data_IF_421564627465
#
_entry.id   IF_421564627465
#
_cell.length_a   1.000
_cell.length_b   1.000
_cell.length_c   1.000
_cell.angle_alpha   90.00
_cell.angle_beta   90.00
_cell.angle_gamma   90.00
#
_symmetry.space_group_name_H-M   'P 1'
#
loop_
_entity.id
_entity.type
_entity.pdbx_description
1 polymer ?
#
# COMPACT_ATOMS: atom_id res chain seq x y z
N UNK A 1 -17.72 4.52 21.55
CA UNK A 1 -16.46 4.05 21.06
C UNK A 1 -16.73 4.05 19.62
N UNK A 2 -16.12 5.15 18.90
CA UNK A 2 -16.26 5.30 17.62
C UNK A 2 -15.30 4.40 16.55
N UNK A 3 -15.53 2.91 16.66
CA UNK A 3 -14.61 1.99 15.71
C UNK A 3 -15.44 1.94 14.61
N UNK A 4 -15.15 2.03 13.65
CA UNK A 4 -15.64 2.15 12.03
C UNK A 4 -15.54 2.99 10.98
N UNK A 5 -15.22 4.09 11.54
CA UNK A 5 -15.32 5.17 10.09
C UNK A 5 -13.96 4.85 9.66
N UNK A 6 -13.77 4.64 8.89
CA UNK A 6 -12.48 4.27 7.48
C UNK A 6 -12.20 6.15 7.33
N UNK A 7 -11.31 6.79 7.89
CA UNK A 7 -11.04 7.84 7.76
C UNK A 7 -10.54 7.70 6.01
N UNK A 8 -10.67 9.06 5.40
CA UNK A 8 -10.45 8.68 4.08
C UNK A 8 -8.53 8.71 3.97
N UNK A 9 -8.15 8.46 3.09
CA UNK A 9 -6.80 9.22 2.55
C UNK A 9 -6.37 10.04 1.99
N UNK A 10 -5.63 11.19 2.58
CA UNK A 10 -5.78 12.34 1.96
C UNK A 10 -4.49 12.86 1.49
N UNK A 11 -4.31 13.65 0.14
CA UNK A 11 -2.84 13.80 0.10
C UNK A 11 -3.08 15.26 -0.71
N UNK A 12 -2.08 16.10 -0.88
CA UNK A 12 -1.87 16.73 -2.23
C UNK A 12 -0.81 16.71 -2.38
N UNK A 13 -1.05 17.36 -4.13
CA UNK A 13 0.29 17.37 -4.78
C UNK A 13 0.74 18.34 -5.49
N UNK A 14 1.83 19.10 -5.92
CA UNK A 14 1.91 20.39 -6.95
C UNK A 14 1.93 19.89 -8.31
N UNK A 15 1.51 20.24 -8.81
CA UNK A 15 1.90 19.51 -10.48
C UNK A 15 1.15 20.41 -11.54
N UNK A 16 2.55 20.84 -12.48
CA UNK A 16 2.62 21.98 -13.47
C UNK A 16 2.06 23.43 -12.53
N UNK A 17 2.86 23.87 -11.17
CA UNK A 17 2.19 24.88 -10.89
C UNK A 17 0.99 24.86 -9.89
N UNK A 18 0.21 24.09 -10.56
CA UNK A 18 -1.60 24.06 -9.59
C UNK A 18 -1.42 22.93 -8.46
N UNK A 19 -1.67 23.05 -7.73
CA UNK A 19 -1.69 22.54 -6.45
C UNK A 19 -3.27 21.10 -6.37
N UNK A 20 -3.21 20.22 -6.46
CA UNK A 20 -4.11 19.30 -6.13
C UNK A 20 -4.33 18.89 -4.81
N UNK A 21 -5.54 18.16 -4.79
CA UNK A 21 -5.76 17.55 -3.17
C UNK A 21 -6.55 16.56 -3.68
N UNK A 22 -6.22 15.01 -3.30
CA UNK A 22 -6.90 13.70 -3.27
C UNK A 22 -7.13 13.27 -2.42
N UNK A 23 -8.92 12.81 -2.51
CA UNK A 23 -9.14 11.74 -1.55
C UNK A 23 -9.45 10.90 -2.10
N UNK A 24 -9.02 9.56 -1.35
CA UNK A 24 -9.36 8.17 -1.24
C UNK A 24 -10.17 7.70 -0.84
N UNK A 25 -11.66 7.29 -0.75
CA UNK A 25 -12.27 6.49 0.04
C UNK A 25 -11.36 5.53 0.53
N UNK A 26 -11.20 4.94 1.76
CA UNK A 26 -10.50 3.78 2.42
C UNK A 26 -10.56 3.10 1.91
N UNK A 27 -10.17 1.86 1.29
CA UNK A 27 -10.83 0.13 0.75
C UNK A 27 -10.94 -0.52 2.53
N UNK A 28 -11.53 -1.71 1.97
CA UNK A 28 -11.08 -2.48 3.27
C UNK A 28 -9.89 -3.06 3.31
N UNK A 29 -9.20 -3.37 4.41
CA UNK A 29 -7.60 -3.88 4.70
C UNK A 29 -7.74 -5.33 3.66
N UNK A 30 -8.52 -5.87 3.99
CA UNK A 30 -8.53 -7.43 3.11
C UNK A 30 -8.07 -7.09 1.38
N UNK A 31 -9.45 -6.03 1.53
CA UNK A 31 -9.20 -5.33 -0.45
C UNK A 31 -7.74 -4.77 -0.90
N UNK A 32 -7.08 -3.93 -0.02
CA UNK A 32 -6.05 -2.98 0.03
C UNK A 32 -4.89 -4.14 -0.16
N UNK A 33 -5.09 -4.84 0.96
CA UNK A 33 -4.10 -6.25 0.76
C UNK A 33 -4.36 -6.87 -0.67
N UNK A 34 -5.05 -7.30 -1.25
CA UNK A 34 -5.09 -7.63 -2.51
C UNK A 34 -4.55 -6.62 -3.60
N UNK A 35 -4.67 -5.24 -3.50
CA UNK A 35 -4.39 -4.06 -4.32
C UNK A 35 -2.69 -4.14 -4.41
N UNK A 36 -2.47 -4.44 -3.09
CA UNK A 36 -0.64 -4.43 -2.78
C UNK A 36 0.06 -5.86 -3.28
N UNK A 37 -0.95 -6.56 -3.77
CA UNK A 37 -0.36 -8.07 -3.90
C UNK A 37 0.01 -8.23 -5.64
N UNK A 38 -1.00 -7.60 -6.24
CA UNK A 38 -0.67 -7.23 -7.60
C UNK A 38 0.78 -6.28 -8.05
N UNK A 39 1.23 -5.73 -7.44
CA UNK A 39 2.78 -5.00 -7.64
C UNK A 39 2.06 -3.67 -8.55
N UNK A 40 1.23 -3.77 -8.41
CA UNK A 40 0.50 -2.31 -9.57
C UNK A 40 -0.04 -1.27 -8.86
N UNK A 41 1.02 -0.28 -8.83
CA UNK A 41 0.25 1.08 -7.41
C UNK A 41 -0.80 1.62 -8.40
N UNK A 42 -1.02 1.09 -9.67
CA UNK A 42 -2.25 2.04 -10.84
C UNK A 42 -3.63 1.14 -9.79
N UNK A 43 -3.60 0.67 -9.00
CA UNK A 43 -4.63 0.26 -8.27
C UNK A 43 -4.78 0.92 -7.21
N UNK A 44 -3.68 1.90 -6.75
CA UNK A 44 -3.52 2.34 -5.60
C UNK A 44 -4.01 3.99 -5.90
N UNK A 45 -3.68 4.39 -7.34
CA UNK A 45 -4.08 6.08 -7.65
C UNK A 45 -3.55 5.83 -9.12
N UNK A 46 -4.36 6.31 -9.90
CA UNK A 46 -5.69 6.79 -10.00
C UNK A 46 -6.81 5.66 -10.13
N UNK A 47 -6.20 4.24 -10.11
CA UNK A 47 -8.19 3.78 -10.07
C UNK A 47 -8.59 3.35 -8.99
N UNK A 48 -8.47 3.75 -7.61
CA UNK A 48 -8.75 3.24 -6.59
C UNK A 48 -9.54 5.24 -5.88
N UNK A 49 -9.94 5.84 -6.87
CA UNK A 49 -10.31 7.19 -6.69
C UNK A 49 -11.78 6.49 -7.22
N UNK A 50 -12.86 7.85 -6.88
CA UNK A 50 -13.78 7.97 -7.07
C UNK A 50 -14.05 8.60 -8.95
N UNK A 51 -15.07 7.64 -9.67
CA UNK A 51 -14.73 7.46 -10.73
C UNK A 51 -15.07 9.11 -11.74
N UNK A 52 -15.39 10.26 -10.89
CA UNK A 52 -15.51 11.65 -11.22
C UNK A 52 -13.98 12.19 -11.08
N UNK A 53 -13.16 11.98 -10.20
CA UNK A 53 -12.31 12.08 -10.04
C UNK A 53 -11.02 11.68 -11.24
N UNK A 54 -11.41 9.96 -11.44
CA UNK A 54 -10.86 8.96 -12.08
C UNK A 54 -10.95 9.68 -13.77
N UNK A 55 -11.99 10.08 -13.94
CA UNK A 55 -12.20 10.68 -15.54
C UNK A 55 -10.95 11.82 -15.40
N UNK A 56 -10.85 12.66 -14.47
CA UNK A 56 -9.86 13.98 -14.79
C UNK A 56 -8.67 13.43 -14.67
N UNK A 57 -8.12 12.38 -13.92
CA UNK A 57 -6.97 11.64 -13.96
C UNK A 57 -6.47 11.68 -15.45
N UNK A 58 -7.58 10.46 -15.84
CA UNK A 58 -7.04 9.86 -17.48
C UNK A 58 -7.20 10.98 -18.54
N UNK A 59 -7.87 11.71 -18.04
CA UNK A 59 -7.58 12.77 -19.20
C UNK A 59 -6.52 13.61 -19.26
N UNK A 60 -6.06 14.11 -18.10
CA UNK A 60 -4.61 14.45 -17.59
C UNK A 60 -3.48 14.15 -18.24
N UNK A 61 -3.85 12.22 -17.96
CA UNK A 61 -2.68 11.57 -18.31
C UNK A 61 -2.79 11.79 -20.10
N UNK A 62 -3.53 11.49 -20.60
CA UNK A 62 -4.28 11.51 -22.47
C UNK A 62 -3.74 12.69 -22.96
N UNK A 63 -3.59 13.87 -21.82
CA UNK A 63 -3.54 15.43 -22.67
C UNK A 63 -2.15 15.30 -22.93
N UNK A 64 -1.75 15.20 -24.55
CA UNK A 64 -0.35 16.07 -25.13
C UNK A 64 0.21 16.90 -24.64
N UNK A 65 -0.67 17.87 -24.18
CA UNK A 65 0.15 19.29 -24.28
C UNK A 65 0.40 19.18 -22.56
N UNK A 66 0.16 18.42 -21.21
CA UNK A 66 0.57 18.61 -19.94
C UNK A 66 1.75 17.64 -20.03
N UNK A 67 2.69 17.77 -19.05
CA UNK A 67 3.62 17.56 -19.10
C UNK A 67 3.66 16.02 -17.78
N UNK A 68 2.40 15.72 -17.50
CA UNK A 68 1.93 15.04 -16.63
C UNK A 68 1.97 13.30 -16.81
N UNK A 69 2.97 12.65 -16.62
CA UNK A 69 3.11 11.69 -16.80
C UNK A 69 2.81 10.83 -15.47
N UNK A 70 2.54 8.79 -16.20
CA UNK A 70 2.79 8.22 -15.02
C UNK A 70 3.46 7.96 -14.15
N UNK A 71 4.83 8.42 -14.36
CA UNK A 71 5.95 8.68 -13.49
C UNK A 71 5.79 9.96 -12.32
N UNK A 72 5.04 11.01 -12.85
CA UNK A 72 5.05 12.02 -12.20
C UNK A 72 3.64 12.42 -11.26
N UNK A 73 2.79 10.82 -11.22
CA UNK A 73 2.01 10.41 -10.06
C UNK A 73 2.42 9.16 -8.88
N UNK A 74 3.99 8.77 -9.55
CA UNK A 74 4.59 7.76 -8.21
C UNK A 74 4.67 8.56 -7.14
N UNK A 75 4.62 9.74 -6.83
CA UNK A 75 5.36 10.34 -5.10
C UNK A 75 3.68 10.48 -4.51
N UNK A 76 2.49 10.75 -5.44
CA UNK A 76 1.21 10.36 -4.70
C UNK A 76 0.87 9.02 -4.45
N UNK A 77 0.97 8.21 -4.91
CA UNK A 77 1.08 6.63 -4.99
C UNK A 77 1.75 6.07 -3.53
N UNK A 78 3.10 6.50 -3.31
CA UNK A 78 4.04 6.43 -2.43
C UNK A 78 3.32 7.08 -0.96
N UNK A 79 2.42 8.42 -0.94
CA UNK A 79 2.13 9.01 0.53
C UNK A 79 0.91 8.42 0.42
N UNK A 80 0.13 7.64 -0.33
CA UNK A 80 -0.89 7.04 -0.49
C UNK A 80 -0.35 5.50 0.50
N UNK A 81 0.25 4.89 0.03
CA UNK A 81 0.44 3.58 0.46
C UNK A 81 1.24 3.81 1.51
N UNK A 82 2.18 4.72 2.08
CA UNK A 82 2.32 5.12 3.15
C UNK A 82 1.32 5.08 5.09
N UNK A 83 0.01 6.07 3.98
CA UNK A 83 -0.86 5.89 4.82
C UNK A 83 -1.57 4.86 4.95
N UNK A 84 -2.21 4.09 3.97
CA UNK A 84 -2.95 2.95 3.94
C UNK A 84 -2.27 1.64 4.64
N UNK A 85 -1.11 1.23 4.47
CA UNK A 85 -0.19 0.17 4.90
C UNK A 85 0.43 0.18 6.10
N UNK A 86 1.30 1.70 6.10
CA UNK A 86 1.94 2.03 7.20
C UNK A 86 3.60 2.31 6.37
N UNK A 87 3.66 1.45 5.26
CA UNK A 87 4.85 1.53 4.32
C UNK A 87 4.60 1.50 3.25
N UNK A 88 5.76 1.75 2.44
CA UNK A 88 6.01 1.56 0.85
C UNK A 88 5.08 0.30 0.15
N UNK A 89 4.46 0.90 -0.68
CA UNK A 89 3.64 -0.41 -1.75
C UNK A 89 4.23 -1.43 -2.41
N UNK A 90 5.43 -1.37 -2.41
CA UNK A 90 6.32 -2.03 -2.82
C UNK A 90 6.72 -3.54 -1.75
N UNK A 91 7.13 -2.52 -0.42
CA UNK A 91 7.00 -3.35 0.86
C UNK A 91 6.00 -4.05 1.45
N UNK A 92 4.81 -3.51 1.16
CA UNK A 92 3.24 -3.86 1.37
C UNK A 92 2.89 -5.65 0.53
N UNK A 93 3.50 -4.86 -0.96
CA UNK A 93 3.49 -6.24 -1.95
C UNK A 93 4.33 -7.61 -1.41
N UNK A 94 6.01 -7.39 -1.24
CA UNK A 94 6.45 -8.06 -0.67
C UNK A 94 5.75 -8.88 0.60
N UNK A 95 5.58 -7.89 1.44
CA UNK A 95 4.86 -8.35 2.66
C UNK A 95 3.59 -9.62 2.72
N UNK A 96 2.75 -9.35 1.79
CA UNK A 96 1.87 -10.12 1.69
C UNK A 96 2.09 -11.11 0.54
N UNK A 97 2.58 -11.04 -0.54
CA UNK A 97 2.97 -12.10 -1.23
C UNK A 97 3.74 -13.53 -0.46
N UNK A 98 4.85 -12.83 0.90
CA UNK A 98 5.37 -13.90 1.59
C UNK A 98 4.58 -14.30 2.37
N UNK A 99 2.89 -13.57 2.97
CA UNK A 99 2.33 -14.24 3.49
C UNK A 99 0.96 -15.33 2.76
N UNK A 100 1.10 -14.88 1.41
CA UNK A 100 0.32 -16.10 0.70
C UNK A 100 1.01 -17.11 0.11
N UNK A 101 2.27 -16.87 0.02
CA UNK A 101 3.01 -17.84 -0.67
C UNK A 101 3.16 -18.94 1.40
N UNK A 102 3.16 -18.89 1.82
CA UNK A 102 3.15 -19.72 2.88
C UNK A 102 1.47 -19.54 3.48
N UNK A 103 0.51 -19.67 2.84
CA UNK A 103 -1.26 -18.73 3.35
C UNK A 103 -1.54 -19.59 5.13
N UNK A 104 -1.57 -21.21 4.84
CA UNK A 104 -1.86 -21.78 5.56
C UNK A 104 -1.02 -21.87 7.02
N UNK A 105 0.31 -21.52 7.04
CA UNK A 105 1.10 -21.20 8.32
C UNK A 105 0.56 -19.78 8.91
N UNK A 106 0.69 -18.73 7.90
CA UNK A 106 -0.07 -17.39 8.51
C UNK A 106 -0.75 -17.38 8.89
N UNK A 107 -2.30 -18.14 8.39
CA UNK A 107 -3.46 -18.39 9.06
C UNK A 107 -3.59 -18.94 10.35
N UNK A 108 -2.68 -19.89 10.48
CA UNK A 108 -2.56 -20.86 11.67
C UNK A 108 -1.89 -20.38 12.72
N UNK A 109 -0.91 -19.15 12.31
CA UNK A 109 -0.46 -18.08 13.23
C UNK A 109 -1.56 -17.15 13.99
N UNK A 110 -2.18 -16.63 12.86
CA UNK A 110 -3.68 -15.63 13.16
C UNK A 110 -4.39 -15.72 14.05
N UNK A 111 -4.85 -17.63 13.77
CA UNK A 111 -5.54 -17.89 14.90
C UNK A 111 -5.51 -18.17 16.13
N UNK A 112 -3.88 -18.73 16.00
CA UNK A 112 -3.00 -18.87 17.45
C UNK A 112 -2.56 -17.53 18.16
N UNK A 113 -3.05 -16.61 17.69
CA UNK A 113 -3.09 -15.07 18.06
C UNK A 113 -3.81 -14.63 18.37
N UNK A 114 -5.23 -15.20 18.24
CA UNK A 114 -6.60 -14.32 18.11
C UNK A 114 -6.48 -13.21 17.22
N UNK A 115 -5.76 -13.35 16.32
CA UNK A 115 -6.18 -11.69 14.99
C UNK A 115 -6.98 -12.25 13.99
N UNK A 116 -7.90 -11.66 13.66
CA UNK A 116 -8.58 -11.73 12.53
C UNK A 116 -8.29 -10.93 11.64
N UNK A 117 -7.82 -11.19 10.67
CA UNK A 117 -7.28 -10.20 9.90
C UNK A 117 -8.66 -9.26 8.82
N UNK A 118 -10.01 -10.45 8.33
CA UNK A 118 -10.79 -10.03 8.01
C UNK A 118 -11.40 -8.58 8.26
N UNK A 119 -11.74 -8.18 9.60
CA UNK A 119 -12.13 -7.07 9.89
C UNK A 119 -11.04 -5.50 10.18
N UNK A 120 -9.97 -5.64 10.04
CA UNK A 120 -8.41 -4.74 10.49
C UNK A 120 -8.13 -3.96 9.00
N UNK A 121 -8.07 -2.65 9.51
CA UNK A 121 -7.48 -2.04 8.12
C UNK A 121 -5.87 -2.70 7.79
N UNK A 122 -5.90 -1.98 6.49
CA UNK A 122 -4.54 -3.07 6.07
C UNK A 122 -3.36 -2.59 6.48
N UNK A 123 -2.76 -1.57 7.29
CA UNK A 123 -1.71 -1.27 7.56
C UNK A 123 -1.75 -2.55 9.44
N UNK A 124 -2.49 -2.79 9.85
CA UNK A 124 -2.31 -3.54 10.82
C UNK A 124 -2.71 -5.58 10.29
N UNK A 125 -2.95 -5.69 9.53
CA UNK A 125 -2.64 -7.00 8.54
C UNK A 125 -1.33 -6.87 7.93
N UNK A 126 -0.55 -5.42 7.92
CA UNK A 126 0.73 -6.21 7.22
C UNK A 126 1.79 -5.74 8.24
N UNK A 127 1.12 -4.98 9.71
CA UNK A 127 2.52 -5.49 10.79
C UNK A 127 1.81 -6.63 11.28
N UNK A 128 0.38 -7.59 11.20
CA UNK A 128 0.65 -8.90 11.62
C UNK A 128 1.58 -9.76 10.71
N UNK A 129 1.68 -9.53 9.39
CA UNK A 129 2.56 -10.13 8.52
C UNK A 129 4.16 -10.15 8.93
N UNK A 130 4.27 -8.34 9.24
CA UNK A 130 5.99 -8.36 10.07
C UNK A 130 6.24 -9.15 11.44
N UNK A 131 4.90 -9.22 12.39
CA UNK A 131 5.19 -9.82 13.68
C UNK A 131 5.44 -11.56 13.63
N UNK A 132 4.87 -11.77 12.39
CA UNK A 132 4.34 -13.75 12.07
C UNK A 132 6.05 -13.66 11.26
N UNK A 133 6.66 -12.63 10.54
CA UNK A 133 7.67 -13.45 10.31
C UNK A 133 9.23 -12.78 10.86
N UNK A 134 8.83 -11.92 12.04
CA UNK A 134 9.83 -11.83 13.12
C UNK A 134 10.00 -13.18 14.21
N UNK A 135 8.38 -13.44 14.21
CA UNK A 135 8.83 -14.84 15.44
C UNK A 135 9.64 -15.91 14.69
N UNK A 136 10.10 -15.91 13.63
CA UNK A 136 10.77 -16.79 12.92
C UNK A 136 12.38 -16.36 12.81
N UNK A 137 13.01 -15.49 13.22
CA UNK A 137 14.53 -15.36 12.96
C UNK A 137 15.19 -15.82 13.90
N UNK A 138 16.21 -16.66 14.03
CA UNK A 138 17.29 -17.15 14.88
C UNK A 138 17.89 -16.10 15.29
N UNK A 139 18.55 -14.92 14.68
CA UNK A 139 19.24 -14.21 14.99
C UNK A 139 18.98 -13.04 14.06
N UNK A 140 19.49 -11.44 14.62
CA UNK A 140 19.87 -10.41 14.76
C UNK A 140 20.70 -10.43 12.91
N UNK A 141 21.33 -11.05 12.67
CA UNK A 141 21.61 -11.05 10.87
C UNK A 141 20.56 -11.51 10.38
N UNK A 142 19.92 -12.15 10.22
CA UNK A 142 18.78 -12.94 9.36
C UNK A 142 17.62 -11.55 9.50
N UNK A 143 17.00 -10.86 10.88
CA UNK A 143 16.35 -10.03 10.40
C UNK A 143 17.23 -8.51 9.72
N UNK A 144 18.09 -8.22 10.25
CA UNK A 144 18.35 -7.01 9.11
C UNK A 144 18.63 -7.75 7.95
N UNK A 145 18.94 -8.83 6.76
CA UNK A 145 18.96 -8.92 5.79
C UNK A 145 17.41 -9.10 5.63
N UNK A 146 16.30 -9.68 5.96
CA UNK A 146 15.13 -9.83 6.08
C UNK A 146 14.37 -8.41 5.60
N UNK A 147 15.06 -7.19 6.69
CA UNK A 147 14.54 -5.59 6.57
C UNK A 147 14.72 -5.29 5.48
N UNK A 148 16.24 -5.47 5.14
CA UNK A 148 17.03 -4.92 3.69
C UNK A 148 15.93 -5.28 2.66
N UNK A 149 15.96 -6.36 2.03
CA UNK A 149 14.97 -7.28 1.10
C UNK A 149 14.20 -6.87 1.21
N UNK A 150 13.04 -6.95 2.33
CA UNK A 150 11.26 -5.96 1.97
C UNK A 150 11.19 -4.54 2.09
N UNK A 151 12.45 -3.94 2.50
CA UNK A 151 12.07 -2.34 2.50
C UNK A 151 12.93 -1.56 1.51
N UNK A 152 13.88 -2.10 1.20
CA UNK A 152 14.85 -1.42 0.00
C UNK A 152 13.92 -1.05 -1.10
N UNK A 153 13.76 -0.04 -1.83
CA UNK A 153 13.12 0.29 -2.86
C UNK A 153 13.67 -0.76 -4.41
N UNK A 154 13.01 -0.66 -4.88
CA UNK A 154 13.17 -1.63 -6.15
C UNK A 154 13.96 -0.47 -7.51
N UNK A 155 14.51 -0.66 -7.90
CA UNK A 155 15.66 -0.36 -9.41
C UNK A 155 14.48 0.83 -9.73
N UNK A 156 14.74 2.03 -10.44
CA UNK A 156 14.36 3.09 -10.80
C UNK A 156 13.54 3.77 -9.65
N UNK A 157 13.04 3.22 -9.01
CA UNK A 157 12.42 4.32 -7.69
C UNK A 157 12.84 4.94 -7.10
N UNK A 158 12.91 6.51 -7.03
CA UNK A 158 13.72 7.75 -6.96
C UNK A 158 12.44 8.13 -5.61
N UNK A 159 13.24 8.07 -4.68
CA UNK A 159 12.25 8.92 -2.94
C UNK A 159 12.19 10.14 -2.65
#
# INVERSE_FOLDING_TARGET
MIFGLRAPLQTSVRLDGIDYLIHLDAPDGPEACAWALQDEWLHLFPRALPPDQQAFWDDLLTDPETAVGFTTLRPIAFRLAQQLYGVPWWTAHRLTESAAQSLLAYEAWTVRKGFDPAGKPARRIVASIVAWQAEQWADEAEAKSWHQRMFMPPPGVRI
#
